data_IF_526903973908
#
_entry.id   IF_526903973908
#
_cell.length_a   1.000
_cell.length_b   1.000
_cell.length_c   1.000
_cell.angle_alpha   90.00
_cell.angle_beta   90.00
_cell.angle_gamma   90.00
#
_symmetry.space_group_name_H-M   'P 1'
#
loop_
_entity.id
_entity.type
_entity.pdbx_description
1 polymer ?
#
# COMPACT_ATOMS: atom_id res chain seq x y z
N UNK A 1 -21.42 -0.80 7.61
CA UNK A 1 -20.65 -0.02 7.20
C UNK A 1 -19.13 -0.40 7.77
N UNK A 2 -18.55 -0.85 9.17
CA UNK A 2 -17.41 -1.81 8.98
C UNK A 2 -17.51 -2.91 8.41
N UNK A 3 -18.90 -3.56 8.19
CA UNK A 3 -18.82 -4.64 7.57
C UNK A 3 -18.18 -4.42 5.98
N UNK A 4 -18.52 -2.91 5.44
CA UNK A 4 -18.90 -3.08 3.58
C UNK A 4 -17.63 -2.67 4.24
N UNK A 5 -16.70 -1.51 4.65
CA UNK A 5 -15.00 -1.39 4.61
C UNK A 5 -14.11 -2.90 4.89
N UNK A 6 -14.43 -3.65 5.81
CA UNK A 6 -13.99 -4.69 5.78
C UNK A 6 -14.18 -5.84 4.82
N UNK A 7 -15.31 -5.75 3.91
CA UNK A 7 -15.10 -6.91 3.09
C UNK A 7 -14.28 -6.46 1.50
N UNK A 8 -14.48 -4.91 1.59
CA UNK A 8 -13.93 -4.34 0.60
C UNK A 8 -12.74 -4.43 0.77
N UNK A 9 -12.15 -3.81 1.65
CA UNK A 9 -10.14 -3.44 1.47
C UNK A 9 -9.59 -4.80 2.64
N UNK A 10 -8.22 -4.63 1.90
CA UNK A 10 -7.10 -5.63 2.49
C UNK A 10 -7.23 -5.04 3.48
N UNK A 11 -6.68 -5.58 4.70
CA UNK A 11 -5.86 -5.57 6.26
C UNK A 11 -4.70 -4.74 6.28
N UNK A 12 -3.72 -5.23 4.82
CA UNK A 12 -2.75 -4.31 4.58
C UNK A 12 -2.88 -3.53 3.81
N UNK A 13 -2.61 -2.18 3.65
CA UNK A 13 -3.14 -1.53 2.24
C UNK A 13 -1.46 -0.70 2.33
N UNK A 14 -1.16 0.13 0.97
CA UNK A 14 0.00 0.49 0.47
C UNK A 14 -0.34 1.97 1.16
N UNK A 15 0.76 3.13 1.27
CA UNK A 15 0.64 4.68 1.67
C UNK A 15 0.05 5.06 0.75
N UNK A 16 -0.23 4.60 -0.74
CA UNK A 16 0.30 5.39 -2.35
C UNK A 16 -1.25 4.87 -2.14
N UNK A 17 -2.42 5.56 -2.87
CA UNK A 17 -3.74 4.85 -3.50
C UNK A 17 -3.04 3.91 -5.23
N UNK A 18 -1.88 4.89 -5.35
CA UNK A 18 -1.50 4.59 -6.69
C UNK A 18 -0.55 3.50 -7.26
N UNK A 19 -0.39 3.24 -5.80
CA UNK A 19 0.17 1.24 -5.69
C UNK A 19 -0.40 0.31 -6.20
N UNK A 20 -1.70 0.77 -6.30
CA UNK A 20 -2.69 -0.26 -6.25
C UNK A 20 -2.80 -1.34 -5.07
N UNK A 21 -3.28 -2.65 -5.05
CA UNK A 21 -3.43 -3.58 -3.64
C UNK A 21 -4.46 -3.02 -2.43
N UNK A 22 -5.24 -2.10 -2.57
CA UNK A 22 -6.00 -1.62 -1.43
C UNK A 22 -7.43 -2.46 -1.45
N UNK A 23 -7.86 -3.86 -2.56
CA UNK A 23 -9.15 -4.18 -2.33
C UNK A 23 -8.86 -5.23 -2.35
N UNK A 24 -9.82 -6.46 -1.67
CA UNK A 24 -9.55 -8.39 -1.58
C UNK A 24 -9.53 -8.71 -2.66
N UNK A 25 -9.16 -9.67 -3.31
CA UNK A 25 -9.93 -10.45 -4.15
C UNK A 25 -11.55 -11.04 -3.70
N UNK A 26 -12.22 -11.26 -4.99
CA UNK A 26 -13.43 -11.69 -4.94
C UNK A 26 -14.49 -10.65 -5.03
N UNK A 27 -13.90 -8.94 -4.70
CA UNK A 27 -14.46 -7.84 -4.10
C UNK A 27 -15.11 -7.01 -5.75
N UNK A 28 -14.27 -7.38 -7.16
CA UNK A 28 -14.31 -7.17 -8.66
C UNK A 28 -13.70 -7.76 -9.30
N UNK A 29 -14.63 -8.50 -10.32
CA UNK A 29 -14.49 -9.59 -11.12
C UNK A 29 -13.22 -8.72 -11.96
N UNK A 30 -13.69 -7.75 -12.53
CA UNK A 30 -12.69 -7.38 -13.52
C UNK A 30 -11.10 -7.08 -13.22
N UNK A 31 -11.54 -6.38 -11.77
CA UNK A 31 -9.74 -6.42 -11.10
C UNK A 31 -8.65 -7.39 -10.82
N UNK A 32 -9.71 -9.00 -10.79
CA UNK A 32 -9.20 -9.89 -10.23
C UNK A 32 -8.76 -10.83 -11.51
N UNK A 33 -9.57 -10.67 -12.59
CA UNK A 33 -9.08 -10.94 -14.02
C UNK A 33 -7.91 -10.18 -14.48
N UNK A 34 -7.41 -9.03 -14.49
CA UNK A 34 -6.57 -7.61 -14.39
C UNK A 34 -5.44 -8.02 -13.49
N UNK A 35 -5.46 -8.72 -12.16
CA UNK A 35 -4.23 -9.71 -11.74
C UNK A 35 -3.65 -10.41 -11.69
N UNK A 36 -4.62 -11.15 -12.45
CA UNK A 36 -4.17 -12.71 -13.03
C UNK A 36 -3.27 -12.50 -14.16
N UNK A 37 -3.94 -11.38 -14.55
CA UNK A 37 -3.00 -11.62 -16.37
C UNK A 37 -1.34 -10.79 -15.94
N UNK A 38 -1.21 -10.03 -14.86
CA UNK A 38 -0.05 -9.27 -14.53
C UNK A 38 0.47 -10.26 -13.68
N UNK A 39 -0.20 -11.16 -13.21
CA UNK A 39 0.67 -12.10 -12.42
C UNK A 39 1.43 -13.12 -13.13
N UNK A 40 0.22 -13.56 -14.05
CA UNK A 40 0.68 -14.50 -15.64
C UNK A 40 1.94 -13.93 -15.86
N UNK A 41 2.32 -12.69 -16.52
CA UNK A 41 3.48 -12.20 -16.50
C UNK A 41 4.01 -12.00 -15.64
N UNK A 42 4.41 -11.89 -14.67
CA UNK A 42 5.43 -11.93 -14.11
C UNK A 42 5.72 -12.99 -13.25
N UNK A 43 4.75 -14.02 -13.52
CA UNK A 43 5.66 -15.67 -13.48
C UNK A 43 6.59 -16.16 -14.74
N UNK A 44 5.88 -15.43 -16.03
CA UNK A 44 6.69 -15.76 -17.05
C UNK A 44 8.09 -14.95 -17.16
N UNK A 45 8.09 -13.75 -16.64
CA UNK A 45 9.44 -12.99 -16.52
C UNK A 45 10.46 -14.22 -15.35
N UNK A 46 10.07 -14.76 -14.17
CA UNK A 46 10.86 -15.74 -13.50
C UNK A 46 11.49 -17.05 -14.49
N UNK A 47 10.37 -17.89 -15.22
CA UNK A 47 10.59 -18.60 -15.94
C UNK A 47 11.47 -18.21 -17.12
N UNK A 48 11.37 -16.98 -17.73
CA UNK A 48 11.91 -16.30 -18.29
C UNK A 48 13.92 -16.53 -18.09
N UNK A 49 14.01 -15.43 -16.52
CA UNK A 49 15.24 -15.71 -16.21
C UNK A 49 16.05 -17.37 -15.63
N UNK A 50 14.99 -18.04 -15.56
CA UNK A 50 15.63 -19.51 -15.36
C UNK A 50 16.15 -20.26 -15.95
N UNK A 51 15.11 -19.99 -17.16
CA UNK A 51 15.53 -20.88 -18.42
C UNK A 51 16.84 -20.36 -19.30
N UNK A 52 16.84 -18.85 -19.33
CA UNK A 52 18.24 -18.22 -20.07
C UNK A 52 19.14 -18.36 -18.68
N UNK A 53 19.25 -18.73 -17.28
CA UNK A 53 20.56 -18.49 -16.57
C UNK A 53 20.68 -19.88 -17.01
N UNK A 54 20.23 -21.29 -17.01
CA UNK A 54 20.11 -22.45 -17.54
C UNK A 54 20.82 -22.35 -19.27
N UNK A 55 20.37 -22.15 -19.92
CA UNK A 55 20.63 -22.67 -21.50
C UNK A 55 21.97 -22.19 -21.82
N UNK A 56 22.08 -20.53 -21.21
CA UNK A 56 23.50 -19.75 -21.63
C UNK A 56 24.45 -20.11 -20.53
N UNK A 57 24.28 -20.87 -19.81
CA UNK A 57 25.35 -20.62 -18.20
C UNK A 57 25.57 -19.68 -18.09
N UNK A 58 24.57 -18.47 -17.41
CA UNK A 58 24.89 -17.32 -16.89
C UNK A 58 24.60 -17.21 -15.43
N UNK A 59 24.95 -17.48 -14.42
CA UNK A 59 24.08 -17.48 -12.97
C UNK A 59 23.74 -16.17 -12.39
N UNK A 60 24.61 -15.14 -13.40
CA UNK A 60 24.81 -13.69 -12.87
C UNK A 60 23.13 -12.95 -13.62
N UNK A 61 22.78 -13.76 -14.81
CA UNK A 61 21.21 -13.19 -15.25
C UNK A 61 20.47 -12.43 -14.39
N UNK A 62 19.75 -11.68 -14.65
CA UNK A 62 18.64 -11.32 -13.60
C UNK A 62 17.71 -10.30 -14.11
N UNK A 63 16.41 -10.88 -14.68
CA UNK A 63 15.25 -9.92 -15.28
C UNK A 63 15.27 -8.85 -14.10
N UNK A 64 14.96 -7.43 -14.59
CA UNK A 64 15.38 -6.39 -13.69
C UNK A 64 14.01 -5.31 -14.32
N UNK A 65 13.20 -4.51 -13.44
CA UNK A 65 12.19 -3.37 -13.57
C UNK A 65 13.05 -2.34 -13.81
N UNK A 66 13.48 -1.23 -14.54
CA UNK A 66 13.36 0.37 -13.93
C UNK A 66 12.19 0.99 -14.69
N UNK A 67 11.57 2.50 -13.86
CA UNK A 67 10.47 3.06 -14.39
C UNK A 67 10.94 3.72 -15.80
N UNK A 68 12.12 4.22 -15.84
CA UNK A 68 12.89 4.83 -17.36
C UNK A 68 12.70 3.83 -18.19
N UNK A 69 13.30 2.51 -18.15
CA UNK A 69 13.68 1.75 -19.59
C UNK A 69 13.06 0.36 -19.13
N UNK A 70 12.03 0.12 -18.62
CA UNK A 70 11.14 -1.13 -18.55
C UNK A 70 11.69 -1.75 -18.19
N UNK A 71 11.25 -3.42 -18.37
CA UNK A 71 11.86 -4.66 -17.99
C UNK A 71 12.99 -4.95 -18.69
N UNK A 72 14.05 -5.12 -17.89
CA UNK A 72 15.56 -5.60 -18.98
C UNK A 72 16.39 -6.96 -18.47
N UNK A 73 17.37 -7.93 -19.12
CA UNK A 73 18.11 -8.87 -18.57
C UNK A 73 19.26 -7.68 -17.82
N UNK A 74 19.96 -8.10 -17.32
CA UNK A 74 21.09 -7.79 -16.69
C UNK A 74 21.81 -8.94 -16.53
N UNK A 75 23.40 -8.73 -17.38
CA UNK A 75 24.36 -9.73 -17.35
C UNK A 75 25.24 -8.91 -17.24
N UNK A 76 26.50 -9.30 -16.45
CA UNK A 76 27.77 -9.18 -16.15
C UNK A 76 29.05 -9.38 -16.88
N UNK A 77 29.80 -8.18 -16.90
CA UNK A 77 30.45 -8.30 -18.11
C UNK A 77 31.33 -9.49 -18.50
N UNK A 78 31.63 -10.45 -17.07
CA UNK A 78 32.52 -11.38 -17.52
C UNK A 78 31.62 -12.72 -18.26
N UNK A 79 30.45 -12.69 -19.22
CA UNK A 79 29.94 -13.65 -19.42
C UNK A 79 28.85 -12.83 -21.09
N UNK A 80 29.39 -11.64 -21.29
CA UNK A 80 28.86 -10.81 -22.67
C UNK A 80 28.50 -12.06 -23.61
N UNK A 81 29.95 -12.89 -23.60
CA UNK A 81 30.22 -13.48 -24.86
C UNK A 81 29.54 -14.51 -25.17
N UNK A 82 28.56 -15.01 -24.30
CA UNK A 82 27.73 -15.75 -23.98
C UNK A 82 26.13 -15.39 -24.32
N UNK A 83 26.14 -14.01 -24.50
CA UNK A 83 25.09 -13.31 -24.58
C UNK A 83 24.47 -13.25 -26.77
N UNK A 84 23.10 -13.76 -26.58
CA UNK A 84 22.93 -14.00 -27.82
C UNK A 84 22.87 -12.95 -28.85
N UNK A 85 23.09 -13.08 -30.34
CA UNK A 85 23.46 -12.13 -31.47
C UNK A 85 21.75 -10.82 -31.16
N UNK A 86 20.62 -11.90 -31.30
CA UNK A 86 19.46 -11.03 -31.32
C UNK A 86 18.86 -10.44 -30.21
N UNK A 87 19.67 -10.34 -29.09
CA UNK A 87 19.73 -9.54 -27.77
C UNK A 87 20.00 -8.20 -28.26
N UNK A 88 18.87 -6.71 -28.08
CA UNK A 88 18.84 -5.23 -27.84
C UNK A 88 19.75 -4.58 -26.79
N UNK A 89 20.87 -4.52 -27.30
CA UNK A 89 21.64 -3.96 -26.12
C UNK A 89 20.82 -2.40 -25.68
N UNK A 90 20.61 -2.39 -24.99
CA UNK A 90 20.47 -0.85 -23.94
C UNK A 90 20.82 0.44 -23.63
N UNK A 91 21.96 -0.76 -22.26
CA UNK A 91 22.35 0.15 -21.58
C UNK A 91 23.53 -0.33 -20.99
N UNK A 92 25.04 0.09 -21.17
CA UNK A 92 26.20 -0.27 -20.67
C UNK A 92 26.05 0.57 -18.97
N UNK A 93 26.61 -0.39 -18.21
CA UNK A 93 27.27 -0.34 -16.35
C UNK A 93 28.39 -0.58 -16.43
N UNK A 94 29.01 -0.15 -15.47
CA UNK A 94 30.02 -0.14 -14.72
C UNK A 94 30.00 -1.78 -14.85
N UNK A 95 30.01 -2.70 -14.33
CA UNK A 95 30.28 -4.09 -14.05
C UNK A 95 28.85 -4.84 -15.03
N UNK A 96 27.71 -4.55 -15.77
CA UNK A 96 27.11 -5.43 -16.49
C UNK A 96 26.84 -4.60 -17.65
N UNK A 97 25.89 -5.20 -18.61
CA UNK A 97 25.49 -4.81 -19.26
C UNK A 97 24.05 -5.23 -19.60
N UNK A 98 23.00 -4.47 -19.91
CA UNK A 98 21.44 -4.38 -19.79
C UNK A 98 20.65 -4.97 -21.37
N UNK A 99 20.08 -5.60 -21.32
CA UNK A 99 19.74 -6.10 -22.92
C UNK A 99 17.72 -6.00 -22.76
N UNK A 100 17.45 -6.32 -24.14
CA UNK A 100 16.11 -6.80 -24.24
C UNK A 100 15.64 -7.12 -25.32
N UNK A 101 14.98 -8.44 -25.53
CA UNK A 101 14.65 -9.20 -26.48
C UNK A 101 13.49 -8.52 -26.91
N UNK A 102 13.12 -9.23 -28.14
CA UNK A 102 11.29 -9.29 -28.22
C UNK A 102 9.85 -9.89 -27.44
N UNK A 103 10.50 -10.61 -27.22
CA UNK A 103 9.60 -11.23 -26.40
C UNK A 103 9.50 -10.76 -24.89
N UNK A 104 10.53 -10.05 -24.30
CA UNK A 104 10.35 -9.38 -23.17
C UNK A 104 9.63 -8.16 -23.11
N UNK A 105 9.42 -7.54 -24.02
CA UNK A 105 8.64 -6.26 -24.84
C UNK A 105 7.32 -6.56 -24.90
N UNK A 106 7.09 -7.93 -25.52
CA UNK A 106 5.59 -8.58 -25.94
C UNK A 106 5.33 -8.45 -24.37
N UNK A 107 5.69 -9.45 -23.50
CA UNK A 107 4.86 -9.29 -22.16
C UNK A 107 5.38 -7.90 -21.37
N UNK A 108 6.03 -7.29 -21.34
CA UNK A 108 6.02 -6.21 -20.18
C UNK A 108 5.09 -4.94 -20.94
N UNK A 109 4.55 -4.93 -22.33
CA UNK A 109 3.54 -3.94 -22.89
C UNK A 109 2.32 -4.80 -21.49
N UNK A 110 1.58 -5.87 -21.82
CA UNK A 110 0.91 -7.22 -21.70
C UNK A 110 0.66 -6.98 -19.75
N UNK A 111 1.73 -6.76 -19.33
CA UNK A 111 2.14 -6.99 -17.78
C UNK A 111 1.74 -5.08 -17.38
N UNK A 112 2.32 -3.76 -18.40
CA UNK A 112 2.35 -2.65 -17.87
C UNK A 112 0.47 -2.38 -18.20
N UNK A 113 0.07 -2.86 -19.36
CA UNK A 113 -1.00 -2.54 -19.58
C UNK A 113 -2.29 -3.60 -18.29
N UNK A 114 -1.78 -4.32 -18.14
CA UNK A 114 -3.01 -4.79 -16.85
C UNK A 114 -2.81 -4.17 -15.83
N UNK A 115 -1.50 -3.84 -15.36
CA UNK A 115 -1.40 -3.09 -14.05
C UNK A 115 -2.06 -1.92 -14.42
N UNK A 116 -1.63 -0.94 -15.02
CA UNK A 116 -2.90 -0.19 -15.37
C UNK A 116 -3.96 0.08 -15.49
N UNK A 117 -4.00 -0.49 -16.02
CA UNK A 117 -6.09 -1.01 -16.42
C UNK A 117 -6.17 -1.30 -14.53
N UNK A 118 -5.72 -2.19 -13.88
CA UNK A 118 -6.39 -2.60 -12.71
C UNK A 118 -6.33 -1.49 -11.62
N UNK A 119 -5.11 -0.87 -11.77
CA UNK A 119 -5.27 0.53 -10.85
C UNK A 119 -6.10 1.58 -11.33
N UNK A 120 -6.83 1.69 -12.22
CA UNK A 120 -7.11 2.24 -13.18
C UNK A 120 -8.60 2.20 -12.18
N UNK A 121 -9.05 0.71 -12.32
CA UNK A 121 -10.49 0.21 -11.89
C UNK A 121 -10.43 0.68 -10.57
N UNK A 122 -9.12 0.01 -9.67
CA UNK A 122 -9.37 0.30 -8.22
C UNK A 122 -9.20 1.89 -7.70
N UNK A 123 -8.64 2.97 -8.38
CA UNK A 123 -8.93 4.18 -7.56
C UNK A 123 -10.51 4.16 -7.86
N UNK A 124 -11.15 4.08 -9.23
CA UNK A 124 -12.75 3.76 -9.42
C UNK A 124 -13.17 3.44 -7.87
N UNK A 125 -13.22 2.12 -7.79
CA UNK A 125 -13.92 1.45 -6.86
C UNK A 125 -13.66 2.16 -5.25
N UNK A 126 -12.13 2.55 -5.08
CA UNK A 126 -11.73 3.39 -3.92
C UNK A 126 -12.96 4.60 -3.64
N UNK A 127 -12.89 5.52 -4.56
CA UNK A 127 -13.65 6.63 -5.03
C UNK A 127 -15.23 6.75 -4.71
N UNK A 128 -15.65 5.56 -4.99
CA UNK A 128 -16.86 4.96 -4.90
C UNK A 128 -17.37 4.63 -3.56
N UNK A 129 -16.34 3.86 -3.07
CA UNK A 129 -16.29 3.10 -1.02
C UNK A 129 -16.48 4.59 -0.49
N UNK A 130 -15.70 5.59 -0.57
CA UNK A 130 -14.80 6.94 0.37
C UNK A 130 -16.29 7.65 0.04
N UNK A 131 -17.16 7.94 -1.08
CA UNK A 131 -18.83 8.20 -1.09
C UNK A 131 -19.83 7.61 -0.18
N UNK A 132 -19.35 6.06 -0.59
CA UNK A 132 -20.25 5.90 0.41
C UNK A 132 -20.13 5.44 2.09
N UNK A 133 -19.21 6.21 2.17
CA UNK A 133 -18.32 6.43 3.58
C UNK A 133 -18.64 7.54 4.13
N UNK A 134 -18.67 8.67 3.28
CA UNK A 134 -18.96 9.88 3.45
C UNK A 134 -20.48 10.56 3.55
N UNK A 135 -21.42 9.55 3.44
CA UNK A 135 -22.83 9.58 3.21
C UNK A 135 -23.35 9.24 4.68
N UNK A 136 -22.08 8.79 5.52
CA UNK A 136 -22.48 8.55 7.10
C UNK A 136 -21.45 9.37 7.80
N UNK A 137 -20.63 9.87 7.50
CA UNK A 137 -19.71 10.81 8.21
C UNK A 137 -19.90 11.57 9.64
N UNK A 138 -21.44 12.27 9.37
CA UNK A 138 -22.08 12.72 10.29
C UNK A 138 -22.22 12.14 11.75
N UNK A 139 -22.60 11.04 11.33
CA UNK A 139 -22.88 9.69 12.47
C UNK A 139 -21.49 9.40 13.37
N UNK A 140 -20.54 9.19 12.42
CA UNK A 140 -19.26 8.90 12.78
C UNK A 140 -18.50 9.83 13.19
N UNK A 141 -18.77 10.90 13.09
CA UNK A 141 -18.48 12.26 14.46
C UNK A 141 -18.97 12.33 15.67
N UNK A 142 -20.47 11.81 15.58
CA UNK A 142 -21.50 11.74 16.44
C UNK A 142 -20.89 10.94 17.75
N UNK A 143 -20.58 9.97 16.79
CA UNK A 143 -20.14 8.47 17.65
C UNK A 143 -18.92 9.15 18.39
N UNK A 144 -17.88 9.54 17.44
CA UNK A 144 -16.91 9.67 18.07
C UNK A 144 -16.88 11.10 19.12
N UNK A 145 -17.38 12.04 19.30
CA UNK A 145 -17.25 13.03 20.12
C UNK A 145 -18.35 12.31 21.34
N UNK A 146 -19.01 11.06 21.44
CA UNK A 146 -19.44 10.36 22.98
C UNK A 146 -18.49 9.70 23.39
N UNK A 147 -17.37 9.07 22.26
CA UNK A 147 -16.37 8.48 22.66
C UNK A 147 -15.37 9.20 23.77
N UNK A 148 -15.31 10.02 23.28
CA UNK A 148 -13.88 10.92 23.32
C UNK A 148 -14.59 11.74 24.71
N UNK A 149 -15.97 12.51 24.84
CA UNK A 149 -16.52 12.70 26.09
C UNK A 149 -16.13 11.39 27.33
N UNK A 150 -16.37 10.08 26.78
CA UNK A 150 -16.52 9.41 27.74
C UNK A 150 -15.17 8.93 28.21
N UNK A 151 -14.12 9.23 27.38
CA UNK A 151 -12.51 8.56 27.50
C UNK A 151 -12.20 10.21 28.83
N UNK A 152 -12.68 11.57 28.26
CA UNK A 152 -12.36 12.19 29.30
C UNK A 152 -13.11 12.74 30.49
N UNK A 153 -14.08 12.08 30.98
CA UNK A 153 -14.59 11.93 31.89
C UNK A 153 -14.25 11.08 33.05
N UNK A 154 -14.04 9.60 32.23
CA UNK A 154 -12.95 8.36 32.78
C UNK A 154 -11.26 8.32 33.03
N UNK A 155 -10.94 9.46 32.36
CA UNK A 155 -9.94 10.21 32.89
C UNK A 155 -9.75 11.15 34.37
N UNK A 156 -11.02 12.26 34.76
CA UNK A 156 -11.35 12.65 35.37
C UNK A 156 -11.54 12.04 36.82
N UNK A 157 -12.45 11.23 36.59
CA UNK A 157 -12.86 9.99 37.52
C UNK A 157 -11.60 9.15 38.09
N UNK A 158 -10.87 8.53 37.10
CA UNK A 158 -9.86 7.86 37.45
C UNK A 158 -8.90 8.80 38.21
N UNK A 159 -7.99 10.16 37.78
CA UNK A 159 -7.36 10.87 38.49
C UNK A 159 -7.73 11.24 39.68
N UNK A 160 -9.04 11.99 39.83
CA UNK A 160 -9.87 12.04 41.07
C UNK A 160 -9.68 11.63 41.85
N UNK A 161 -9.74 9.78 41.54
CA UNK A 161 -9.75 8.87 42.81
C UNK A 161 -8.32 8.82 42.72
N UNK A 162 -7.70 8.62 42.17
CA UNK A 162 -5.72 8.22 42.25
C UNK A 162 -5.45 9.79 43.26
N UNK A 163 -6.29 10.98 43.00
CA UNK A 163 -5.39 12.13 44.02
C UNK A 163 -6.16 12.43 44.68
N UNK A 164 -7.59 11.52 45.13
CA UNK A 164 -8.34 12.25 46.33
C UNK A 164 -8.92 13.32 45.79
N UNK A 165 -8.83 14.27 44.79
CA UNK A 165 -9.89 15.28 44.47
C UNK A 165 -11.15 15.07 44.79
N UNK A 166 -11.50 16.39 45.33
CA UNK A 166 -13.31 16.82 45.32
C UNK A 166 -13.70 17.61 44.53
N UNK A 167 -14.95 17.08 44.14
CA UNK A 167 -15.59 18.02 43.45
C UNK A 167 -15.98 19.45 43.63
N UNK A 168 -15.47 20.41 42.62
CA UNK A 168 -15.55 21.85 43.72
C UNK A 168 -17.13 22.44 43.25
N UNK A 169 -17.57 23.25 44.09
CA UNK A 169 -18.68 23.84 43.82
C UNK A 169 -18.67 25.08 43.73
N UNK A 170 -19.63 25.66 42.41
CA UNK A 170 -19.54 26.79 41.70
C UNK A 170 -20.34 27.74 42.30
N UNK A 171 -20.34 29.07 42.84
CA UNK A 171 -21.26 30.13 43.49
C UNK A 171 -21.13 31.63 42.17
N UNK A 172 -22.19 32.04 42.28
CA UNK A 172 -22.19 33.30 41.33
C UNK A 172 -21.99 34.35 41.73
N UNK A 173 -20.57 34.32 42.46
CA UNK A 173 -19.87 35.52 43.06
C UNK A 173 -18.48 35.38 43.12
N UNK A 174 -17.38 36.48 42.95
CA UNK A 174 -16.08 36.07 42.66
C UNK A 174 -15.00 35.58 43.61
N UNK A 175 -15.32 35.28 44.45
CA UNK A 175 -14.50 34.37 45.47
C UNK A 175 -14.38 32.89 45.24
N UNK A 176 -13.14 32.75 45.55
CA UNK A 176 -12.26 31.67 45.56
C UNK A 176 -11.58 30.88 46.79
N UNK A 177 -11.79 29.79 46.93
CA UNK A 177 -11.79 29.01 48.16
C UNK A 177 -11.30 27.90 48.11
N UNK A 178 -10.15 27.46 49.09
CA UNK A 178 -9.79 26.16 48.91
C UNK A 178 -9.47 25.38 50.16
N UNK A 179 -9.77 24.28 50.30
CA UNK A 179 -10.14 23.37 51.57
C UNK A 179 -8.85 22.30 51.89
N UNK A 180 -7.66 22.26 51.83
CA UNK A 180 -6.75 21.13 52.29
C UNK A 180 -6.10 20.76 50.81
N UNK A 181 -5.18 21.69 50.15
CA UNK A 181 -4.22 22.27 49.04
C UNK A 181 -3.62 20.96 49.48
N UNK A 182 -3.23 20.03 48.51
CA UNK A 182 -2.13 19.33 48.34
C UNK A 182 -1.55 20.19 46.45
N UNK A 183 -0.78 20.72 46.23
CA UNK A 183 -0.08 21.07 44.84
C UNK A 183 -0.27 19.97 44.15
N UNK A 184 -0.64 19.95 43.17
CA UNK A 184 -0.57 19.09 41.42
C UNK A 184 0.33 19.19 41.41
N UNK A 185 1.82 18.72 41.31
CA UNK A 185 2.81 18.31 40.37
C UNK A 185 2.39 17.46 39.17
#
# INVERSE_FOLDING_TARGET
MKEVVQDALRPEQPALIREGGLFRAGYDEQLDDLRTKAGKGTSWLAELESTQREQLDIPSLKVKYNRQFGYFIEVTKTHLDKVPEDWIRRQTMTNAERYVTPELKEWEEIILTADSRANAIEFKLFCSLRDEVKAVTHTLSEIARKVSTVDVLSSFAHHARQRSWTRPQIVDDDRLEFLGLDTPC
#
